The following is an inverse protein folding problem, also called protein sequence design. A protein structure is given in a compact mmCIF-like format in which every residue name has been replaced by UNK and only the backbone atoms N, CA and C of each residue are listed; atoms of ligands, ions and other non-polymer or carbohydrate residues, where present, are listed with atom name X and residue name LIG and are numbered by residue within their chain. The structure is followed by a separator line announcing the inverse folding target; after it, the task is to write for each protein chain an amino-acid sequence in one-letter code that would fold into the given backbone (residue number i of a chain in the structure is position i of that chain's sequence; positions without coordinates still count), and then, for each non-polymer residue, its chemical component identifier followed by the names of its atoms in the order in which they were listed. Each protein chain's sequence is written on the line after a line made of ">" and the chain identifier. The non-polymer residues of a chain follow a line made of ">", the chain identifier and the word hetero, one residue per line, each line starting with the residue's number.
data_IF_497467666725
#
_entry.id   IF_497467666725
#
_cell.length_a   1.000
_cell.length_b   1.000
_cell.length_c   1.000
_cell.angle_alpha   90.00
_cell.angle_beta   90.00
_cell.angle_gamma   90.00
#
_symmetry.space_group_name_H-M   'P 1'
#
loop_
_entity.id
_entity.type
_entity.pdbx_description
1 polymer ?
#
# COMPACT_ATOMS: atom_id res chain seq x y z
N UNK A 1 86.99 -47.60 10.94
CA UNK A 1 85.80 -46.27 10.96
C UNK A 1 84.94 -45.55 10.44
N UNK A 2 84.06 -45.93 9.37
CA UNK A 2 83.57 -44.17 8.47
C UNK A 2 82.53 -44.07 9.26
N UNK A 3 82.33 -42.90 9.97
CA UNK A 3 81.43 -42.13 10.64
C UNK A 3 80.02 -42.08 9.79
N UNK A 4 78.70 -42.03 9.92
CA UNK A 4 77.55 -42.08 9.22
C UNK A 4 77.25 -40.87 8.91
N UNK A 5 77.16 -40.33 7.58
CA UNK A 5 76.82 -38.80 7.18
C UNK A 5 75.45 -39.01 7.44
N UNK A 6 74.65 -38.00 8.00
CA UNK A 6 73.34 -37.42 7.17
C UNK A 6 72.65 -35.93 7.43
N UNK A 7 72.80 -35.64 6.33
CA UNK A 7 72.59 -33.60 6.37
C UNK A 7 71.01 -33.48 6.98
N UNK A 8 70.96 -32.06 8.03
CA UNK A 8 69.84 -31.71 8.10
C UNK A 8 69.10 -30.55 7.66
N UNK A 9 68.30 -30.49 7.50
CA UNK A 9 67.25 -29.26 7.21
C UNK A 9 66.77 -28.99 5.94
N UNK A 10 65.91 -28.94 5.21
CA UNK A 10 64.75 -27.95 5.89
C UNK A 10 63.48 -28.22 4.87
N UNK A 11 62.13 -28.00 5.35
CA UNK A 11 61.37 -26.91 4.46
C UNK A 11 60.28 -27.66 3.85
N UNK A 12 58.79 -27.67 4.06
CA UNK A 12 57.51 -26.88 3.34
C UNK A 12 57.02 -27.83 3.10
N UNK A 13 55.31 -27.89 3.84
CA UNK A 13 54.45 -27.42 3.15
C UNK A 13 53.33 -26.82 3.73
N UNK A 14 52.82 -25.41 3.56
CA UNK A 14 51.61 -25.27 4.65
C UNK A 14 50.49 -25.82 4.77
N UNK A 15 50.52 -25.81 6.48
CA UNK A 15 48.99 -25.58 6.84
C UNK A 15 48.04 -24.08 7.07
N UNK A 16 47.78 -24.26 5.53
CA UNK A 16 46.87 -22.99 4.98
C UNK A 16 46.16 -23.25 4.05
N UNK A 17 44.69 -24.18 4.44
CA UNK A 17 43.41 -23.85 3.63
C UNK A 17 42.63 -24.39 4.73
N UNK A 18 42.38 -23.83 5.77
CA UNK A 18 41.15 -23.16 6.68
C UNK A 18 40.33 -22.08 6.09
N UNK A 19 38.82 -22.55 5.08
CA UNK A 19 37.54 -22.07 5.08
C UNK A 19 37.23 -21.17 3.85
N UNK A 20 36.78 -21.26 3.16
CA UNK A 20 36.05 -20.06 2.38
C UNK A 20 34.55 -20.17 3.02
N UNK A 21 34.21 -19.47 3.98
CA UNK A 21 32.84 -19.41 4.24
C UNK A 21 32.55 -17.92 4.64
N UNK A 22 32.70 -16.65 4.17
CA UNK A 22 32.92 -15.37 4.67
C UNK A 22 32.12 -14.34 4.25
N UNK A 23 31.66 -14.81 2.49
CA UNK A 23 31.51 -13.98 1.47
C UNK A 23 29.75 -12.72 1.54
N UNK A 24 29.04 -13.98 2.41
CA UNK A 24 27.46 -14.05 2.88
C UNK A 24 27.54 -13.12 3.46
N UNK A 25 28.10 -13.23 4.71
CA UNK A 25 27.90 -12.74 5.99
C UNK A 25 27.62 -10.64 6.15
N UNK A 26 28.60 -10.25 5.23
CA UNK A 26 28.95 -9.06 5.02
C UNK A 26 27.77 -8.27 4.30
N UNK A 27 26.99 -9.00 3.20
CA UNK A 27 26.46 -8.83 3.06
C UNK A 27 24.78 -8.68 2.93
N UNK A 28 24.71 -9.31 4.47
CA UNK A 28 23.40 -9.08 4.92
C UNK A 28 23.41 -8.32 6.10
N UNK A 29 24.28 -8.06 6.67
CA UNK A 29 24.57 -7.08 7.70
C UNK A 29 24.52 -5.47 7.08
N UNK A 30 24.99 -5.14 6.09
CA UNK A 30 24.87 -4.03 5.39
C UNK A 30 23.52 -3.08 5.48
N UNK A 31 22.36 -3.71 4.83
CA UNK A 31 21.51 -2.86 4.90
C UNK A 31 20.93 -2.70 6.76
N UNK A 32 21.36 -3.30 7.75
CA UNK A 32 21.07 -2.81 8.88
C UNK A 32 22.19 -2.00 9.25
N UNK A 33 23.44 -1.95 9.21
CA UNK A 33 23.96 -1.04 9.53
C UNK A 33 23.79 0.20 8.72
N UNK A 34 23.76 0.18 7.46
CA UNK A 34 22.83 1.49 6.75
C UNK A 34 21.84 2.58 7.30
N UNK A 35 21.16 1.47 7.93
CA UNK A 35 19.62 1.79 8.63
C UNK A 35 19.79 2.30 9.43
N UNK A 36 21.01 2.01 10.74
CA UNK A 36 21.09 2.41 11.92
C UNK A 36 22.11 3.63 11.33
N UNK A 37 22.79 4.02 10.41
CA UNK A 37 23.98 4.70 10.19
C UNK A 37 22.66 6.35 9.74
N UNK A 38 21.45 5.43 9.10
CA UNK A 38 20.47 7.05 8.92
C UNK A 38 19.54 7.29 10.32
N UNK A 39 19.39 6.16 10.69
CA UNK A 39 18.46 6.13 12.02
C UNK A 39 19.28 7.51 13.36
N UNK A 40 20.52 7.24 13.36
CA UNK A 40 22.07 7.61 14.00
C UNK A 40 21.82 9.19 13.78
N UNK A 41 21.74 9.73 12.33
CA UNK A 41 21.79 10.80 12.23
C UNK A 41 20.85 11.89 12.40
N UNK A 42 19.92 10.84 12.62
CA UNK A 42 18.12 11.34 13.03
C UNK A 42 18.39 11.72 14.52
N UNK A 43 18.62 10.82 15.12
CA UNK A 43 18.48 10.24 16.75
C UNK A 43 18.99 11.66 17.71
N UNK A 44 19.48 12.89 16.82
CA UNK A 44 20.05 14.06 17.66
C UNK A 44 19.66 14.99 18.77
N UNK A 45 18.16 14.44 19.21
CA UNK A 45 17.75 15.51 20.00
C UNK A 45 16.63 14.81 21.07
N UNK A 46 17.61 15.18 22.37
CA UNK A 46 17.05 13.86 23.56
C UNK A 46 15.79 14.55 23.92
N UNK A 47 14.58 14.72 23.19
CA UNK A 47 13.42 14.93 23.81
C UNK A 47 12.47 14.92 22.98
N UNK A 48 12.35 15.15 21.71
CA UNK A 48 11.60 15.32 20.20
C UNK A 48 10.86 13.79 19.80
N UNK A 49 9.69 14.46 19.28
CA UNK A 49 9.15 12.90 18.37
C UNK A 49 9.53 13.04 16.83
N UNK A 50 9.06 12.04 16.43
CA UNK A 50 9.09 12.63 14.79
C UNK A 50 7.76 12.59 14.33
N UNK A 51 7.92 13.25 12.94
CA UNK A 51 6.60 13.18 11.74
C UNK A 51 7.29 12.11 11.08
N UNK A 52 6.36 11.31 10.36
CA UNK A 52 6.66 10.29 9.60
C UNK A 52 5.54 11.02 8.07
N UNK A 53 6.30 10.83 6.59
CA UNK A 53 6.19 11.05 5.86
C UNK A 53 5.92 10.09 4.83
N UNK A 54 4.94 9.49 3.74
CA UNK A 54 5.14 8.88 2.95
C UNK A 54 5.18 9.79 1.99
N UNK A 55 6.29 10.16 0.70
CA UNK A 55 6.50 10.72 -0.22
C UNK A 55 6.79 10.12 -1.61
N UNK A 56 5.85 9.86 -2.83
CA UNK A 56 5.91 9.48 -3.98
C UNK A 56 6.74 10.36 -4.67
N UNK A 57 7.66 9.76 -5.45
CA UNK A 57 9.08 10.40 -5.72
C UNK A 57 8.54 10.90 -7.48
N UNK A 58 7.17 10.32 -7.78
CA UNK A 58 6.78 10.75 -8.78
C UNK A 58 6.27 11.96 -9.14
N UNK A 59 5.16 12.55 -8.35
CA UNK A 59 5.00 14.14 -8.62
C UNK A 59 5.29 14.90 -6.89
N UNK A 60 5.86 14.17 -5.91
CA UNK A 60 6.48 14.91 -4.77
C UNK A 60 5.43 14.88 -4.27
N UNK A 61 3.98 13.78 -4.02
CA UNK A 61 3.06 14.20 -3.28
C UNK A 61 3.81 12.80 -1.88
N UNK A 62 2.62 14.17 -0.84
CA UNK A 62 3.19 13.48 0.48
C UNK A 62 1.87 13.29 1.18
N UNK A 63 1.66 12.23 2.06
CA UNK A 63 0.47 12.04 3.36
C UNK A 63 1.52 11.61 4.69
N UNK A 64 0.90 11.80 5.39
CA UNK A 64 1.89 12.01 7.17
C UNK A 64 1.05 10.40 7.29
N UNK A 65 2.11 9.49 8.20
CA UNK A 65 2.01 7.98 8.72
C UNK A 65 1.80 8.22 10.21
N UNK A 66 2.82 9.34 11.34
CA UNK A 66 2.21 9.12 12.36
C UNK A 66 2.90 10.32 12.74
N UNK A 67 2.01 10.92 13.47
CA UNK A 67 2.00 12.66 13.60
C UNK A 67 2.93 13.11 15.39
N UNK A 68 3.40 11.80 15.95
CA UNK A 68 4.53 11.51 16.94
C UNK A 68 5.04 9.96 16.88
N UNK A 69 6.49 9.77 16.78
CA UNK A 69 7.00 8.33 16.85
C UNK A 69 8.40 8.96 17.28
N UNK A 70 8.83 7.69 17.90
CA UNK A 70 9.80 7.36 17.90
C UNK A 70 11.04 6.76 16.68
N UNK A 71 12.09 6.42 16.85
CA UNK A 71 13.02 5.68 15.94
C UNK A 71 12.30 4.11 15.84
N UNK A 72 12.31 3.68 16.99
CA UNK A 72 11.58 2.25 17.38
C UNK A 72 10.53 2.38 15.99
N UNK A 73 9.64 3.31 15.54
CA UNK A 73 8.01 2.97 14.94
C UNK A 73 8.44 2.75 13.28
N UNK A 74 9.85 3.68 13.32
CA UNK A 74 10.15 3.94 11.71
C UNK A 74 10.16 2.63 10.53
N UNK A 75 10.35 1.40 11.34
CA UNK A 75 10.22 0.00 10.72
C UNK A 75 8.57 0.13 9.99
N UNK A 76 7.92 -0.29 10.59
CA UNK A 76 6.35 0.15 11.04
C UNK A 76 6.10 1.03 9.52
N UNK A 77 6.37 2.22 9.60
CA UNK A 77 6.05 3.27 8.64
C UNK A 77 6.34 3.03 7.65
N UNK A 78 7.75 2.55 7.70
CA UNK A 78 8.60 2.21 6.13
C UNK A 78 7.90 0.85 5.60
N UNK A 79 7.20 0.30 6.45
CA UNK A 79 6.41 -0.95 5.91
C UNK A 79 4.92 -0.35 4.91
N UNK A 80 4.21 0.37 5.36
CA UNK A 80 3.15 0.89 5.88
C UNK A 80 3.49 2.08 4.47
N UNK A 81 4.84 2.62 3.85
CA UNK A 81 4.75 3.33 2.80
C UNK A 81 5.08 2.55 1.65
N UNK A 82 5.58 1.82 2.25
CA UNK A 82 6.13 0.93 0.86
C UNK A 82 4.92 0.17 0.31
N UNK A 83 3.95 -0.25 1.26
CA UNK A 83 2.43 -0.72 0.78
C UNK A 83 1.62 -0.11 -0.43
N UNK A 84 2.24 0.59 -0.28
CA UNK A 84 1.44 1.71 -1.33
C UNK A 84 2.44 1.49 -2.92
N UNK A 85 3.27 1.10 -3.09
CA UNK A 85 4.04 1.10 -4.37
C UNK A 85 5.65 1.23 -4.22
N UNK A 86 6.28 1.17 -5.24
CA UNK A 86 8.08 1.44 -5.02
C UNK A 86 8.68 2.71 -5.43
N UNK A 87 7.70 3.21 -5.97
CA UNK A 87 7.71 4.94 -5.70
C UNK A 87 7.78 5.28 -4.49
N UNK A 88 7.34 4.74 -3.72
CA UNK A 88 7.05 5.98 -1.94
C UNK A 88 8.11 5.53 -1.23
N UNK A 89 8.87 6.30 -0.61
CA UNK A 89 9.70 6.44 0.55
C UNK A 89 9.64 7.18 1.53
N UNK A 90 10.01 6.77 2.33
CA UNK A 90 9.81 7.09 3.99
C UNK A 90 10.33 8.30 4.23
N UNK A 91 9.57 9.44 4.72
CA UNK A 91 10.31 10.74 5.24
C UNK A 91 10.64 10.94 6.52
N UNK A 92 11.05 11.62 7.32
CA UNK A 92 10.87 12.08 8.60
C UNK A 92 11.41 13.22 9.14
N UNK A 93 10.96 13.75 10.11
CA UNK A 93 11.40 15.58 10.43
C UNK A 93 10.99 15.22 12.18
N UNK A 94 12.09 16.25 13.00
CA UNK A 94 11.67 16.26 14.27
C UNK A 94 10.42 17.31 14.21
N UNK A 95 9.63 16.75 15.90
CA UNK A 95 8.63 16.99 16.25
C UNK A 95 9.07 17.51 17.40
N UNK A 96 8.74 18.72 17.85
CA UNK A 96 8.15 20.12 17.47
C UNK A 96 9.37 20.66 16.84
N UNK A 97 8.93 21.74 15.84
CA UNK A 97 10.20 22.53 15.90
C UNK A 97 10.43 22.77 14.19
N UNK A 98 10.19 21.23 13.08
CA UNK A 98 10.49 20.83 11.50
C UNK A 98 9.11 21.07 11.14
N UNK A 99 8.59 21.42 9.85
CA UNK A 99 7.77 20.62 9.02
C UNK A 99 8.12 19.84 7.82
N UNK A 100 7.07 19.40 6.65
CA UNK A 100 7.66 18.71 5.78
C UNK A 100 8.72 19.08 4.90
N UNK A 101 9.02 20.10 4.71
CA UNK A 101 10.37 20.74 4.00
C UNK A 101 11.83 20.34 4.87
N UNK A 102 11.52 20.18 5.82
CA UNK A 102 13.01 20.00 7.09
C UNK A 102 12.72 18.20 6.46
N UNK A 103 11.66 17.49 6.10
CA UNK A 103 12.10 16.02 6.18
C UNK A 103 12.85 15.46 5.31
N UNK A 104 13.78 14.17 5.94
CA UNK A 104 14.48 13.62 5.06
C UNK A 104 14.57 12.00 5.17
N UNK A 105 14.83 11.37 4.03
CA UNK A 105 14.72 9.96 3.53
C UNK A 105 15.32 9.39 4.40
N UNK A 106 14.56 8.00 5.12
CA UNK A 106 15.29 7.11 5.59
C UNK A 106 16.82 6.50 4.99
N UNK A 107 16.07 6.22 3.84
CA UNK A 107 16.45 5.34 2.91
C UNK A 107 18.10 5.85 2.13
N UNK A 108 17.44 7.13 1.82
CA UNK A 108 19.07 7.46 1.11
C UNK A 108 19.86 8.66 1.69
N UNK A 109 18.63 9.56 2.68
CA UNK A 109 19.23 10.86 3.16
C UNK A 109 19.21 12.01 2.42
N UNK A 110 18.33 12.18 1.69
CA UNK A 110 18.10 13.35 0.82
C UNK A 110 17.06 13.94 1.32
N UNK A 111 16.91 15.20 1.53
CA UNK A 111 15.60 15.94 1.87
C UNK A 111 15.02 16.21 0.68
N UNK A 112 13.57 16.02 1.53
CA UNK A 112 12.47 16.26 0.49
C UNK A 112 12.26 17.07 -0.24
N UNK A 113 13.03 18.79 0.17
CA UNK A 113 12.51 20.22 -0.67
C UNK A 113 13.69 20.01 -1.69
N UNK A 114 14.67 18.35 -1.82
CA UNK A 114 15.58 18.48 -2.80
C UNK A 114 15.49 17.61 -3.72
N UNK A 115 14.07 16.87 -4.03
CA UNK A 115 13.25 16.17 -4.68
C UNK A 115 13.28 17.01 -6.21
N UNK A 116 13.54 16.69 -7.15
CA UNK A 116 13.52 17.44 -8.42
C UNK A 116 11.96 18.04 -8.20
N UNK A 117 10.79 16.82 -8.34
CA UNK A 117 9.61 17.10 -8.12
C UNK A 117 8.64 17.52 -6.92
N UNK A 118 9.73 18.05 -5.79
CA UNK A 118 9.27 18.21 -4.37
C UNK A 118 7.76 19.67 -4.33
N UNK A 119 6.78 18.82 -3.62
CA UNK A 119 5.32 19.40 -4.11
C UNK A 119 4.88 19.95 -4.80
N UNK A 120 5.22 19.69 -6.32
CA UNK A 120 5.01 19.53 -7.27
C UNK A 120 2.73 19.78 -7.38
N UNK A 121 2.87 18.63 -6.74
CA UNK A 121 1.46 18.28 -6.67
C UNK A 121 0.77 19.29 -5.70
N UNK A 122 1.31 20.44 -5.03
CA UNK A 122 0.19 21.65 -4.83
C UNK A 122 -0.32 22.78 -5.69
N UNK A 123 0.69 22.34 -7.22
CA UNK A 123 0.50 23.29 -8.32
C UNK A 123 -0.49 22.82 -8.91
N UNK A 124 -0.06 21.64 -9.91
CA UNK A 124 -0.65 20.74 -10.55
C UNK A 124 -1.10 19.81 -10.24
N UNK A 125 -2.19 19.07 -11.04
CA UNK A 125 -2.23 17.57 -10.54
C UNK A 125 -1.16 17.07 -12.02
N UNK A 126 -0.98 15.97 -12.03
CA UNK A 126 -0.69 14.97 -12.88
C UNK A 126 -1.01 13.44 -12.77
N UNK A 127 -1.54 13.27 -13.86
CA UNK A 127 -2.52 12.09 -14.14
C UNK A 127 -1.83 11.03 -14.53
N UNK A 128 -0.57 11.23 -14.38
CA UNK A 128 0.99 10.15 -14.47
C UNK A 128 0.88 9.40 -13.51
N UNK A 129 1.35 9.89 -12.41
CA UNK A 129 1.53 9.91 -11.31
C UNK A 129 0.05 9.51 -10.17
N UNK A 130 -0.69 8.82 -10.76
CA UNK A 130 -1.76 8.33 -10.16
C UNK A 130 -1.58 6.77 -9.33
N UNK A 131 -1.68 6.63 -7.87
CA UNK A 131 -1.40 5.14 -7.44
C UNK A 131 -2.10 3.85 -8.38
N UNK A 132 -2.04 2.79 -9.23
CA UNK A 132 -2.76 2.04 -9.55
C UNK A 132 -3.81 1.54 -8.92
N UNK A 133 -5.20 1.68 -9.77
CA UNK A 133 -6.84 1.36 -9.25
C UNK A 133 -7.10 2.32 -8.53
N UNK A 134 -6.71 3.61 -8.29
CA UNK A 134 -6.87 4.93 -7.81
C UNK A 134 -8.42 5.07 -8.24
N UNK A 135 -9.68 5.60 -7.57
CA UNK A 135 -10.89 6.01 -8.28
C UNK A 135 -10.81 6.45 -9.38
N UNK A 136 -10.32 7.56 -9.66
CA UNK A 136 -9.82 8.27 -10.81
C UNK A 136 -9.21 7.46 -12.34
N UNK A 137 -8.34 6.65 -11.91
CA UNK A 137 -7.64 5.90 -12.67
C UNK A 137 -8.60 4.77 -13.09
N UNK A 138 -9.66 4.06 -12.12
CA UNK A 138 -10.55 3.16 -12.40
C UNK A 138 -11.98 4.26 -13.28
N UNK A 139 -11.95 5.70 -13.16
CA UNK A 139 -13.02 6.03 -14.25
C UNK A 139 -12.15 6.67 -15.18
N UNK A 140 -11.47 6.99 -15.28
CA UNK A 140 -10.43 7.26 -16.80
C UNK A 140 -10.11 6.20 -17.31
N UNK A 141 -10.26 4.81 -17.00
CA UNK A 141 -9.91 3.56 -17.92
C UNK A 141 -11.71 3.11 -18.15
N UNK A 142 -12.69 3.09 -17.46
CA UNK A 142 -14.07 2.86 -17.61
C UNK A 142 -14.41 4.00 -18.57
N UNK A 143 -13.99 5.42 -18.65
CA UNK A 143 -14.60 6.32 -20.01
C UNK A 143 -13.74 6.06 -20.81
N UNK A 144 -12.57 5.61 -20.79
CA UNK A 144 -11.96 4.92 -22.47
C UNK A 144 -12.31 4.16 -22.56
N UNK A 145 -12.67 2.51 -22.24
CA UNK A 145 -13.72 2.02 -22.30
C UNK A 145 -14.90 2.21 -23.07
N UNK A 146 -16.00 2.94 -22.39
CA UNK A 146 -17.31 3.50 -23.50
C UNK A 146 -16.66 4.26 -24.23
N UNK A 147 -15.76 5.11 -24.49
CA UNK A 147 -15.23 5.46 -25.86
C UNK A 147 -14.61 5.11 -26.99
N UNK A 148 -14.32 3.57 -26.90
CA UNK A 148 -13.77 2.84 -27.74
C UNK A 148 -15.27 1.62 -28.09
N UNK A 149 -15.96 1.30 -27.34
CA UNK A 149 -17.49 1.14 -27.64
C UNK A 149 -18.38 1.57 -28.38
N UNK A 150 -18.30 3.17 -28.58
CA UNK A 150 -18.87 3.96 -28.54
C UNK A 150 -18.34 4.37 -30.32
N UNK A 151 -17.22 3.94 -30.57
CA UNK A 151 -16.42 3.95 -32.01
C UNK A 151 -16.97 2.73 -32.60
N UNK A 152 -17.17 1.70 -32.44
CA UNK A 152 -17.61 0.18 -32.81
C UNK A 152 -19.02 0.12 -33.02
N UNK A 153 -20.14 1.23 -32.64
CA UNK A 153 -21.32 1.18 -32.87
C UNK A 153 -21.26 1.77 -34.26
N UNK A 154 -20.67 2.49 -34.74
CA UNK A 154 -20.90 2.96 -36.15
C UNK A 154 -21.01 2.55 -37.56
N UNK A 155 -21.10 1.07 -37.27
CA UNK A 155 -21.47 -0.31 -38.88
C UNK A 155 -22.16 -1.42 -38.21
N UNK A 156 -23.65 -1.18 -38.35
CA UNK A 156 -24.45 -1.93 -39.44
C UNK A 156 -25.41 -1.94 -38.89
N UNK A 157 -26.41 -1.29 -40.47
CA UNK A 157 -28.07 -1.84 -40.04
C UNK A 157 -28.01 -2.84 -41.28
N UNK A 158 -29.07 -3.60 -40.72
CA UNK A 158 -29.34 -4.58 -42.01
C UNK A 158 -30.89 -4.28 -41.43
N UNK A 159 -31.37 -3.21 -43.31
CA UNK A 159 -32.33 -2.57 -43.29
C UNK A 159 -33.36 -3.95 -43.41
N UNK A 160 -34.39 -3.64 -42.94
CA UNK A 160 -35.70 -4.37 -43.69
C UNK A 160 -35.47 -5.24 -44.72
N UNK A 161 -36.55 -6.38 -43.81
CA UNK A 161 -38.03 -7.21 -44.62
C UNK A 161 -37.64 -8.15 -45.26
N UNK A 162 -37.88 -9.28 -44.54
CA UNK A 162 -38.53 -10.51 -45.20
C UNK A 162 -39.70 -11.10 -44.10
N UNK A 163 -40.84 -11.15 -43.92
CA UNK A 163 -41.83 -12.17 -43.48
C UNK A 163 -42.47 -13.23 -44.57
N UNK A 164 -42.44 -14.39 -43.54
CA UNK A 164 -43.63 -15.28 -44.05
C UNK A 164 -44.41 -15.35 -43.17
N UNK A 165 -45.85 -14.83 -43.41
CA UNK A 165 -46.76 -16.02 -42.65
C UNK A 165 -46.91 -17.10 -43.50
N UNK A 166 -46.52 -18.35 -43.18
CA UNK A 166 -46.49 -19.72 -43.75
C UNK A 166 -47.69 -20.63 -42.71
N UNK A 167 -48.74 -20.70 -42.49
CA UNK A 167 -49.45 -21.71 -42.40
C UNK A 167 -49.36 -23.14 -41.50
N UNK A 168 -50.37 -22.80 -40.74
CA UNK A 168 -51.07 -23.91 -40.19
C UNK A 168 -50.35 -25.20 -40.78
N UNK A 169 -50.45 -26.24 -39.72
CA UNK A 169 -51.32 -26.98 -38.67
C UNK A 169 -51.23 -28.52 -38.42
N UNK A 170 -50.97 -28.77 -37.16
CA UNK A 170 -51.53 -30.09 -36.62
C UNK A 170 -51.62 -30.19 -34.97
N UNK A 171 -53.02 -30.58 -34.79
CA UNK A 171 -53.68 -30.24 -33.29
C UNK A 171 -53.79 -31.58 -32.52
N UNK A 172 -54.23 -31.70 -31.07
CA UNK A 172 -54.29 -32.36 -30.00
C UNK A 172 -52.85 -32.51 -29.21
N UNK A 173 -52.86 -31.46 -28.16
CA UNK A 173 -53.37 -32.33 -26.76
C UNK A 173 -53.75 -31.61 -25.81
N UNK A 174 -54.89 -31.21 -26.17
CA UNK A 174 -55.14 -30.67 -24.25
C UNK A 174 -55.95 -31.40 -23.93
N UNK A 175 -55.43 -32.55 -22.72
CA UNK A 175 -55.76 -32.38 -21.13
C UNK A 175 -54.66 -33.27 -20.61
N UNK A 176 -54.91 -33.18 -19.23
CA UNK A 176 -53.89 -34.18 -18.24
C UNK A 176 -52.49 -33.37 -18.26
N UNK A 177 -51.85 -32.24 -17.11
CA UNK A 177 -51.19 -32.42 -16.40
C UNK A 177 -50.99 -31.00 -15.41
N UNK A 178 -52.87 -31.23 -14.80
CA UNK A 178 -52.68 -30.82 -13.05
C UNK A 178 -52.10 -32.52 -12.48
N UNK A 179 -51.02 -32.52 -12.23
CA UNK A 179 -50.47 -32.84 -11.19
C UNK A 179 -49.31 -33.25 -10.75
N UNK A 180 -48.40 -33.32 -9.65
CA UNK A 180 -47.76 -33.67 -8.57
C UNK A 180 -46.21 -32.84 -8.76
N UNK A 181 -45.68 -32.36 -8.08
CA UNK A 181 -44.51 -31.83 -7.82
C UNK A 181 -43.27 -33.24 -7.49
N UNK A 182 -41.91 -32.56 -7.96
CA UNK A 182 -41.39 -33.67 -7.21
C UNK A 182 -40.35 -33.00 -5.95
N UNK A 183 -40.59 -32.96 -4.57
CA UNK A 183 -39.95 -32.93 -3.95
C UNK A 183 -38.48 -33.10 -3.62
N UNK A 184 -37.47 -32.45 -3.50
CA UNK A 184 -36.48 -32.68 -2.57
C UNK A 184 -35.05 -31.73 -2.19
N UNK A 185 -34.91 -31.36 -1.31
CA UNK A 185 -34.00 -31.53 -0.43
C UNK A 185 -32.41 -30.34 -0.90
N UNK A 186 -31.98 -29.49 -0.45
CA UNK A 186 -31.96 -28.63 1.40
C UNK A 186 -30.78 -27.96 1.33
N UNK A 187 -31.05 -27.72 2.92
CA UNK A 187 -29.83 -26.77 3.00
C UNK A 187 -28.99 -25.55 2.74
N UNK A 188 -29.77 -24.45 2.73
CA UNK A 188 -28.93 -22.76 2.77
C UNK A 188 -29.39 -22.02 4.34
N UNK A 189 -28.28 -21.59 4.75
CA UNK A 189 -28.41 -21.11 6.32
C UNK A 189 -28.93 -19.41 5.78
N UNK A 190 -29.65 -18.95 6.67
CA UNK A 190 -30.26 -17.79 7.16
C UNK A 190 -29.15 -16.80 7.19
N UNK A 191 -29.46 -15.20 6.96
CA UNK A 191 -28.93 -14.57 7.73
C UNK A 191 -29.83 -13.84 8.32
N UNK A 192 -29.24 -13.95 9.66
CA UNK A 192 -30.08 -12.78 11.07
C UNK A 192 -30.10 -11.33 10.72
N UNK A 193 -31.42 -11.36 10.57
CA UNK A 193 -31.80 -9.43 10.38
C UNK A 193 -31.61 -9.12 12.17
N UNK A 194 -30.90 -8.85 12.55
CA UNK A 194 -30.95 -8.16 14.22
C UNK A 194 -31.04 -6.98 14.54
N UNK A 195 -32.25 -6.18 14.06
CA UNK A 195 -31.91 -4.68 14.24
C UNK A 195 -32.73 -4.68 15.78
N UNK A 196 -31.99 -4.24 16.93
CA UNK A 196 -31.98 -4.30 18.10
C UNK A 196 -32.06 -2.53 18.52
N UNK A 197 -33.14 -1.58 18.80
CA UNK A 197 -33.12 -0.04 19.27
C UNK A 197 -32.64 -0.15 20.49
N UNK A 198 -31.57 0.30 20.64
CA UNK A 198 -30.77 0.74 22.21
C UNK A 198 -32.06 2.41 21.74
N UNK A 199 -32.55 2.34 22.89
CA UNK A 199 -33.21 3.70 23.18
C UNK A 199 -31.30 4.30 24.71
N UNK A 200 -31.36 5.22 24.68
CA UNK A 200 -30.47 5.63 25.78
C UNK A 200 -31.00 7.29 25.61
N UNK A 201 -31.79 7.59 26.68
CA UNK A 201 -32.09 8.77 27.26
C UNK A 201 -30.82 9.46 27.90
N UNK A 202 -30.90 10.65 27.06
CA UNK A 202 -30.26 12.11 27.46
C UNK A 202 -30.92 12.86 28.33
N UNK A 203 -30.30 12.85 29.44
CA UNK A 203 -30.41 13.99 30.40
C UNK A 203 -29.75 15.24 30.16
N UNK A 204 -30.31 16.52 30.15
CA UNK A 204 -29.61 17.59 29.87
C UNK A 204 -28.76 18.02 30.93
N UNK A 205 -27.68 18.03 31.17
CA UNK A 205 -26.77 18.69 31.85
C UNK A 205 -27.33 20.41 31.78
N UNK A 206 -28.18 21.37 32.70
CA UNK A 206 -28.50 22.57 32.60
C UNK A 206 -26.78 23.36 33.23
N UNK A 207 -26.59 24.34 32.60
CA UNK A 207 -25.12 25.13 33.09
C UNK A 207 -25.75 26.03 34.22
N UNK A 208 -24.66 26.39 34.93
CA UNK A 208 -24.56 27.13 36.02
C UNK A 208 -23.35 27.89 35.88
N UNK A 209 -23.95 29.28 35.59
CA UNK A 209 -22.75 30.38 35.41
C UNK A 209 -23.08 31.10 36.99
N UNK A 210 -22.17 31.67 37.96
CA UNK A 210 -22.37 32.47 38.91
C UNK A 210 -21.84 33.54 38.19
N UNK A 211 -22.82 34.69 38.13
CA UNK A 211 -22.11 35.69 38.60
C UNK A 211 -21.97 36.15 39.88
N UNK A 212 -20.75 36.79 40.09
CA UNK A 212 -20.24 37.84 41.07
C UNK A 212 -19.72 38.83 41.18
N UNK A 213 -20.40 40.03 41.51
CA UNK A 213 -19.79 41.45 41.49
C UNK A 213 -19.32 41.56 43.31
N UNK A 214 -18.14 41.91 42.93
CA UNK A 214 -17.81 43.37 43.84
C UNK A 214 -16.83 43.00 45.13
N UNK A 215 -15.96 43.92 46.14
CA UNK A 215 -16.42 45.15 45.30
C UNK A 215 -15.24 46.28 44.93
#
# INVERSE_FOLDING_TARGET
>A
MPIRTAPPAELRTPLTELRPAQDGRAARLKPLLDQRRSTARIAGFSGGSYRTLCVRSCDGYYFPLSFATRASGFARDEAACRANGDDFSLYVHHNPGEDSGAAVSLASGQRYRDLPRAFAYRKRFDPTCEPVGSAQQIARVDAAAQAVAALSEGGNEPASGFSPADTERVGADRRHRLDRPPQGRGTGCQPAAGARRARTSARPMSGSRPASSGP
#
